data_IF_102489887062
#
_entry.id   IF_102489887062
#
_cell.length_a   1.000
_cell.length_b   1.000
_cell.length_c   1.000
_cell.angle_alpha   90.00
_cell.angle_beta   90.00
_cell.angle_gamma   90.00
#
_symmetry.space_group_name_H-M   'P 1'
#
loop_
_entity.id
_entity.type
_entity.pdbx_description
1 polymer ?
#
# COMPACT_ATOMS: atom_id res chain seq x y z
N UNK A 1 -11.97 -24.96 -6.89
CA UNK A 1 -12.08 -24.74 -4.99
C UNK A 1 -12.60 -23.38 -4.92
N UNK A 2 -13.21 -23.47 -4.16
CA UNK A 2 -14.16 -22.20 -4.27
C UNK A 2 -12.88 -21.54 -3.07
N UNK A 3 -13.10 -19.71 -3.30
CA UNK A 3 -11.91 -18.63 -2.98
C UNK A 3 -12.63 -18.37 -1.86
N UNK A 4 -11.80 -18.52 -0.43
CA UNK A 4 -12.03 -18.02 0.35
C UNK A 4 -10.69 -18.04 0.93
N UNK A 5 -10.82 -17.07 2.97
CA UNK A 5 -9.78 -16.87 3.35
C UNK A 5 -8.31 -17.94 3.40
N UNK A 6 -8.68 -19.18 3.55
CA UNK A 6 -7.73 -20.20 3.42
C UNK A 6 -7.12 -20.82 2.29
N UNK A 7 -7.71 -20.57 0.93
CA UNK A 7 -6.86 -20.75 -0.36
C UNK A 7 -5.82 -19.11 -0.45
N UNK A 8 -6.73 -17.99 -0.07
CA UNK A 8 -5.94 -17.07 -0.10
C UNK A 8 -4.63 -17.18 0.79
N UNK A 9 -4.79 -17.37 2.00
CA UNK A 9 -3.31 -17.77 2.95
C UNK A 9 -2.35 -19.04 2.28
N UNK A 10 -3.12 -20.17 1.67
CA UNK A 10 -2.16 -20.98 1.14
C UNK A 10 -1.43 -20.25 0.09
N UNK A 11 -2.28 -19.60 -0.94
CA UNK A 11 -1.45 -18.56 -2.24
C UNK A 11 -0.45 -18.17 -1.71
N UNK A 12 -0.89 -17.22 -0.56
CA UNK A 12 0.49 -16.54 -0.12
C UNK A 12 1.40 -17.34 0.25
N UNK A 13 1.39 -18.57 0.72
CA UNK A 13 2.40 -20.11 1.01
C UNK A 13 3.27 -20.56 -0.05
N UNK A 14 2.49 -20.25 -1.06
CA UNK A 14 3.05 -20.94 -2.05
C UNK A 14 3.75 -19.99 -3.02
N UNK A 15 3.26 -18.56 -2.95
CA UNK A 15 4.22 -17.82 -3.25
C UNK A 15 5.32 -17.60 -3.02
N UNK A 16 5.81 -17.81 -1.27
CA UNK A 16 6.56 -17.48 -0.94
C UNK A 16 8.04 -18.78 -1.10
N UNK A 17 9.30 -18.41 -1.58
CA UNK A 17 10.48 -19.03 -1.78
C UNK A 17 10.81 -19.84 -0.62
N UNK A 18 10.34 -20.20 0.89
CA UNK A 18 10.73 -20.70 1.80
C UNK A 18 10.07 -22.08 2.19
N UNK A 19 10.07 -23.28 2.40
CA UNK A 19 9.15 -24.17 2.76
C UNK A 19 8.46 -23.91 3.57
N UNK A 20 7.11 -24.65 3.64
CA UNK A 20 6.14 -24.59 4.78
C UNK A 20 6.80 -25.15 5.82
N UNK A 21 7.98 -25.47 6.29
CA UNK A 21 8.72 -26.22 7.74
C UNK A 21 9.15 -24.64 7.97
N UNK A 22 10.02 -23.88 6.90
CA UNK A 22 10.44 -22.56 7.55
C UNK A 22 9.48 -21.69 7.57
N UNK A 23 8.25 -21.29 6.84
CA UNK A 23 7.19 -20.61 7.62
C UNK A 23 6.57 -20.81 8.95
N UNK A 24 6.73 -22.14 8.42
CA UNK A 24 5.57 -22.25 10.30
C UNK A 24 6.95 -22.32 11.39
N UNK A 25 8.11 -22.18 11.75
CA UNK A 25 8.66 -21.91 12.11
C UNK A 25 9.28 -20.29 12.50
N UNK A 26 8.38 -19.84 11.74
CA UNK A 26 9.52 -17.83 11.53
C UNK A 26 8.26 -17.14 12.53
N UNK A 27 7.03 -17.78 12.26
CA UNK A 27 5.48 -17.57 12.74
C UNK A 27 5.99 -17.51 14.48
N UNK A 28 6.94 -18.65 14.82
CA UNK A 28 7.08 -19.28 16.39
C UNK A 28 5.96 -20.61 16.81
N UNK A 29 5.59 -20.44 15.51
CA UNK A 29 4.13 -21.81 15.83
C UNK A 29 4.79 -23.11 15.58
N UNK A 30 4.37 -24.55 15.65
CA UNK A 30 4.98 -25.44 15.44
C UNK A 30 5.71 -25.81 13.81
N UNK A 31 6.19 -26.91 13.76
CA UNK A 31 7.03 -26.83 12.77
C UNK A 31 6.07 -27.45 11.22
N UNK A 32 5.02 -27.85 12.09
CA UNK A 32 3.65 -28.03 10.88
C UNK A 32 2.52 -27.64 10.84
N UNK A 33 2.47 -26.25 11.16
CA UNK A 33 1.43 -25.66 11.16
C UNK A 33 1.15 -25.20 9.82
N UNK A 34 1.67 -24.87 8.92
CA UNK A 34 1.58 -25.06 7.34
C UNK A 34 0.78 -26.45 7.00
N UNK A 35 1.69 -27.17 7.24
CA UNK A 35 1.50 -28.52 6.75
C UNK A 35 -0.01 -28.83 7.03
N UNK A 36 -0.75 -28.96 8.53
CA UNK A 36 -1.81 -28.67 9.07
C UNK A 36 -2.90 -28.13 8.48
N UNK A 37 -2.29 -26.81 8.13
CA UNK A 37 -3.32 -25.97 7.48
C UNK A 37 -3.74 -26.24 6.37
N UNK A 38 -3.09 -26.78 5.34
CA UNK A 38 -3.17 -27.29 3.83
C UNK A 38 -3.82 -28.84 4.14
N UNK A 39 -3.72 -29.75 5.16
CA UNK A 39 -4.32 -31.08 4.99
C UNK A 39 -5.40 -31.50 5.57
N UNK A 40 -5.58 -30.44 6.73
CA UNK A 40 -7.06 -30.91 7.65
C UNK A 40 -7.92 -29.31 7.61
N UNK A 41 -9.03 -29.93 7.49
CA UNK A 41 -10.72 -29.11 7.85
C UNK A 41 -10.57 -28.38 9.21
N UNK A 42 -9.20 -28.37 9.97
CA UNK A 42 -9.29 -28.15 11.20
C UNK A 42 -9.50 -26.57 10.92
N UNK A 43 -10.31 -25.79 11.76
CA UNK A 43 -10.34 -24.37 11.73
C UNK A 43 -9.01 -23.74 12.97
N UNK A 44 -7.99 -23.54 12.15
CA UNK A 44 -7.05 -22.87 13.31
C UNK A 44 -7.54 -21.36 14.28
N UNK A 45 -6.59 -21.26 15.38
CA UNK A 45 -7.23 -19.92 15.57
C UNK A 45 -7.04 -18.82 15.15
N UNK A 46 -7.76 -17.68 15.98
CA UNK A 46 -7.38 -16.48 14.77
C UNK A 46 -5.88 -16.23 15.25
N UNK A 47 -5.16 -16.22 16.48
CA UNK A 47 -3.56 -16.29 16.90
C UNK A 47 -2.77 -16.54 15.71
N UNK A 48 -2.98 -18.11 15.38
CA UNK A 48 -2.12 -19.03 14.10
C UNK A 48 -2.76 -17.93 12.87
N UNK A 49 -3.72 -17.56 12.67
CA UNK A 49 -3.52 -16.94 11.20
C UNK A 49 -3.53 -15.73 11.11
N UNK A 50 -3.16 -15.13 11.86
CA UNK A 50 -2.25 -13.80 12.49
C UNK A 50 -1.20 -13.68 12.71
N UNK A 51 -0.13 -14.86 13.00
CA UNK A 51 1.40 -14.86 12.56
C UNK A 51 1.60 -15.14 11.04
N UNK A 52 0.98 -16.11 11.01
CA UNK A 52 0.79 -16.14 9.80
C UNK A 52 0.58 -15.32 8.44
N UNK A 53 -0.24 -14.57 9.04
CA UNK A 53 -0.48 -13.28 7.71
C UNK A 53 0.30 -12.24 7.82
N UNK A 54 0.98 -12.10 9.14
CA UNK A 54 1.93 -11.40 9.38
C UNK A 54 3.41 -11.67 8.49
N UNK A 55 3.93 -12.82 8.85
CA UNK A 55 4.85 -13.42 8.08
C UNK A 55 5.15 -13.42 7.00
N UNK A 56 4.00 -13.39 6.15
CA UNK A 56 3.79 -13.23 4.45
C UNK A 56 3.32 -12.10 4.44
N UNK A 57 2.89 -11.13 5.11
CA UNK A 57 3.04 -9.77 4.60
C UNK A 57 1.64 -9.82 3.94
N UNK A 58 0.55 -10.40 4.18
CA UNK A 58 -0.81 -10.48 3.75
C UNK A 58 -1.39 -9.88 4.55
N UNK A 59 -2.49 -8.61 3.91
CA UNK A 59 -3.48 -8.28 5.23
C UNK A 59 -4.78 -8.91 5.30
N UNK A 60 -4.96 -8.85 6.77
CA UNK A 60 -6.10 -9.78 6.99
C UNK A 60 -7.27 -9.18 6.39
N UNK A 61 -7.53 -7.34 6.14
CA UNK A 61 -8.33 -7.31 4.76
C UNK A 61 -8.41 -8.12 3.44
N UNK A 62 -7.38 -8.28 2.97
CA UNK A 62 -7.46 -9.43 1.69
C UNK A 62 -7.70 -10.48 1.85
N UNK A 63 -7.08 -11.24 2.83
CA UNK A 63 -7.41 -12.69 3.47
C UNK A 63 -9.41 -12.92 3.49
N UNK A 64 -9.59 -11.92 4.27
CA UNK A 64 -11.07 -12.32 4.67
C UNK A 64 -12.32 -11.15 3.79
N UNK A 65 -11.61 -10.39 2.96
CA UNK A 65 -12.49 -10.04 2.23
C UNK A 65 -12.28 -9.92 0.65
N UNK A 66 -10.70 -10.33 0.19
CA UNK A 66 -10.28 -10.60 -1.11
C UNK A 66 -9.74 -8.96 -1.99
N UNK A 67 -10.22 -8.20 -1.25
CA UNK A 67 -9.51 -6.75 -1.34
C UNK A 67 -8.55 -6.39 -0.34
N UNK A 68 -7.09 -6.03 -1.18
CA UNK A 68 -6.45 -5.49 -0.32
C UNK A 68 -6.74 -3.57 0.36
N UNK A 69 -6.07 -3.76 1.06
CA UNK A 69 -6.32 -2.16 1.86
C UNK A 69 -5.40 -1.40 0.41
N UNK A 70 -5.74 -0.58 -0.50
CA UNK A 70 -4.62 -0.21 -1.35
C UNK A 70 -4.44 1.02 -0.88
N UNK A 71 -3.35 1.24 -0.13
CA UNK A 71 -2.84 2.20 1.01
C UNK A 71 -2.33 2.94 0.04
N UNK A 72 -1.68 2.42 -1.23
CA UNK A 72 -1.17 3.42 -2.18
C UNK A 72 -1.21 4.72 -2.49
N UNK A 73 -0.52 5.72 -2.53
CA UNK A 73 -1.44 7.27 -2.92
C UNK A 73 -1.96 7.51 -4.52
N UNK A 74 -3.22 7.70 -4.36
CA UNK A 74 -3.67 7.82 -6.01
C UNK A 74 -2.70 8.45 -6.49
N UNK A 75 -2.36 8.25 -7.67
CA UNK A 75 -1.32 9.19 -8.40
C UNK A 75 -1.91 9.49 -10.10
N UNK A 76 -1.61 10.62 -10.35
CA UNK A 76 -2.19 10.51 -11.91
C UNK A 76 -3.80 10.55 -12.40
N UNK A 77 -3.71 11.60 -13.88
CA UNK A 77 -5.65 11.90 -13.96
C UNK A 77 -6.08 10.55 -13.88
N UNK A 78 -5.53 9.26 -14.50
CA UNK A 78 -6.33 7.95 -15.05
C UNK A 78 -6.76 7.54 -13.56
N UNK A 79 -6.26 7.31 -12.72
CA UNK A 79 -6.44 6.86 -11.41
C UNK A 79 -7.75 7.89 -10.38
N UNK A 80 -7.19 8.93 -10.59
CA UNK A 80 -7.99 10.32 -10.28
C UNK A 80 -9.89 9.99 -10.51
N UNK A 81 -9.37 9.93 -11.96
CA UNK A 81 -10.65 9.97 -12.76
C UNK A 81 -11.38 8.72 -12.28
N UNK A 82 -10.79 7.07 -11.86
CA UNK A 82 -11.35 6.05 -11.68
C UNK A 82 -12.02 5.95 -10.56
N UNK A 83 -11.17 6.65 -9.52
CA UNK A 83 -12.02 6.81 -8.61
C UNK A 83 -12.85 7.64 -8.11
N UNK A 84 -13.27 8.71 -8.73
CA UNK A 84 -14.18 9.66 -8.85
C UNK A 84 -15.02 8.83 -9.94
N UNK A 85 -14.97 7.63 -10.53
CA UNK A 85 -16.06 7.42 -11.25
C UNK A 85 -16.76 6.15 -10.34
N UNK A 86 -16.26 5.68 -9.09
CA UNK A 86 -16.72 4.77 -8.26
C UNK A 86 -17.80 5.48 -7.15
N UNK A 87 -17.48 6.61 -6.95
CA UNK A 87 -18.73 7.52 -6.06
C UNK A 87 -19.63 7.60 -6.58
N UNK A 88 -21.10 6.94 -5.92
CA UNK A 88 -22.28 6.66 -6.08
C UNK A 88 -23.03 8.13 -5.97
N UNK A 89 -23.66 8.34 -7.00
CA UNK A 89 -24.39 9.88 -7.05
C UNK A 89 -23.43 11.12 -7.80
N UNK A 90 -22.21 10.28 -8.06
CA UNK A 90 -21.54 11.60 -9.15
C UNK A 90 -22.00 11.36 -10.67
N UNK A 91 -22.45 12.31 -11.44
CA UNK A 91 -22.82 12.36 -13.12
C UNK A 91 -21.27 12.11 -13.72
N UNK A 92 -21.15 12.02 -14.86
CA UNK A 92 -20.08 11.89 -15.74
C UNK A 92 -19.49 13.40 -16.05
N UNK A 93 -20.57 14.04 -15.88
CA UNK A 93 -20.60 15.74 -15.85
C UNK A 93 -19.42 16.54 -14.73
N UNK A 94 -19.79 15.85 -13.37
CA UNK A 94 -19.39 16.28 -12.40
C UNK A 94 -18.32 15.65 -12.23
N UNK A 95 -17.86 14.08 -12.58
CA UNK A 95 -16.61 13.93 -12.63
C UNK A 95 -15.49 14.77 -13.46
N UNK A 96 -15.98 15.53 -14.67
CA UNK A 96 -14.85 16.01 -15.10
C UNK A 96 -14.25 17.52 -14.47
N UNK A 97 -15.50 18.26 -13.87
CA UNK A 97 -15.36 19.32 -13.20
C UNK A 97 -14.56 18.98 -11.98
N UNK A 98 -14.64 17.84 -10.92
CA UNK A 98 -13.81 17.86 -9.87
C UNK A 98 -12.95 16.93 -10.36
N UNK A 99 -12.35 16.42 -11.87
CA UNK A 99 -11.16 16.12 -11.92
C UNK A 99 -10.09 17.02 -12.12
N UNK A 100 -10.59 18.34 -13.17
CA UNK A 100 -10.26 19.20 -12.96
C UNK A 100 -9.65 19.80 -12.06
N UNK A 101 -10.94 20.35 -11.05
CA UNK A 101 -10.13 20.67 -9.58
C UNK A 101 -9.37 20.25 -8.74
N UNK A 102 -8.85 19.20 -8.98
CA UNK A 102 -7.89 18.41 -8.25
C UNK A 102 -6.46 18.82 -8.57
N UNK A 103 -6.39 18.27 -10.03
CA UNK A 103 -5.14 18.38 -10.95
C UNK A 103 -4.47 20.18 -11.17
N UNK A 104 -5.57 20.91 -10.96
CA UNK A 104 -5.18 22.17 -10.77
C UNK A 104 -4.31 22.76 -9.22
N UNK A 105 -5.06 22.23 -8.21
CA UNK A 105 -4.73 22.14 -6.92
C UNK A 105 -3.31 21.43 -6.70
N UNK A 106 -2.78 20.31 -7.42
CA UNK A 106 -2.22 19.28 -7.29
C UNK A 106 -1.00 20.51 -8.03
N UNK A 107 -1.13 20.46 -8.81
CA UNK A 107 -0.19 21.39 -9.92
C UNK A 107 0.10 22.56 -8.89
N UNK A 108 -0.85 23.19 -8.44
CA UNK A 108 -0.55 24.48 -7.73
C UNK A 108 0.28 24.27 -6.64
N UNK A 109 -0.11 23.23 -5.47
CA UNK A 109 0.43 23.05 -4.79
C UNK A 109 2.11 22.43 -4.70
N UNK A 110 2.71 22.04 -6.67
CA UNK A 110 3.82 21.45 -6.94
C UNK A 110 4.44 22.70 -6.74
N UNK A 111 3.76 24.20 -8.13
CA UNK A 111 4.80 25.05 -8.07
C UNK A 111 4.97 25.78 -6.99
N UNK A 112 4.49 26.19 -5.69
CA UNK A 112 4.36 26.27 -4.51
C UNK A 112 6.15 25.88 -3.29
N UNK A 113 5.98 24.44 -3.99
CA UNK A 113 7.12 23.46 -3.34
C UNK A 113 8.60 23.93 -3.83
N UNK A 114 8.27 23.70 -5.55
CA UNK A 114 9.24 24.56 -6.03
C UNK A 114 9.75 25.97 -5.62
N UNK A 115 8.85 26.89 -5.57
CA UNK A 115 9.26 28.30 -5.24
C UNK A 115 9.68 28.45 -3.70
N UNK A 116 8.81 27.59 -2.98
CA UNK A 116 9.64 27.96 -1.54
C UNK A 116 10.78 27.04 -1.33
N UNK A 117 11.24 26.67 -2.03
CA UNK A 117 12.88 25.34 -1.96
C UNK A 117 13.81 26.23 -2.93
N UNK A 118 13.30 27.19 -3.59
CA UNK A 118 14.25 28.30 -4.33
C UNK A 118 14.85 29.38 -3.52
N UNK A 119 13.65 30.24 -2.81
CA UNK A 119 13.90 30.46 -1.79
C UNK A 119 14.73 30.85 -1.00
N UNK A 120 14.89 29.50 -0.23
CA UNK A 120 15.87 28.83 0.58
C UNK A 120 16.88 28.80 0.15
N UNK A 121 17.65 28.85 -1.56
CA UNK A 121 19.06 28.13 -1.86
C UNK A 121 19.46 29.46 -2.38
N UNK A 122 18.70 30.86 -2.44
CA UNK A 122 18.97 32.32 -3.06
C UNK A 122 20.16 33.31 -1.91
N UNK A 123 20.06 32.44 -0.90
CA UNK A 123 21.57 33.36 0.12
C UNK A 123 22.88 32.49 0.11
N UNK A 124 23.13 32.97 -1.24
CA UNK A 124 24.55 32.40 -1.81
C UNK A 124 25.43 33.70 -1.36
N UNK A 125 25.87 33.34 -0.03
CA UNK A 125 26.75 34.43 1.28
C UNK A 125 28.06 35.26 0.10
N UNK A 126 26.89 36.98 0.06
CA UNK A 126 28.08 37.59 -0.67
C UNK A 126 29.48 37.53 -0.09
N UNK A 127 30.51 37.12 -0.71
CA UNK A 127 31.80 37.02 -0.01
C UNK A 127 32.66 38.35 0.47
N UNK A 128 32.40 38.76 1.44
CA UNK A 128 33.41 39.68 2.57
C UNK A 128 34.59 40.18 1.81
N UNK A 129 34.34 41.36 1.19
CA UNK A 129 35.71 42.22 0.62
C UNK A 129 36.37 42.14 1.96
N UNK A 130 37.84 42.02 1.73
CA UNK A 130 38.39 42.58 2.63
C UNK A 130 38.98 43.63 2.01
N UNK A 131 39.96 44.45 3.12
CA UNK A 131 40.18 45.58 2.81
C UNK A 131 42.28 45.46 2.46
N UNK A 132 42.59 45.20 1.20
CA UNK A 132 44.12 44.88 1.10
C UNK A 132 44.82 47.08 1.54
N UNK A 133 46.00 46.44 2.21
CA UNK A 133 46.54 47.31 3.08
C UNK A 133 46.89 48.51 2.75
#
# INVERSE_FOLDING_TARGET
MEENWKSRLLKAVDEDPRSDRAISLATGLGVNTVNELRNTEKSPSIEKVMKLSEELGVSLAYLFWGAEDDKAPIRGEHEIRTMLGRVQGLKPDDVGLLLGMILNTIKANAYEREHSRTDDQSETANPHREPTP
#
